data_IF_467949395391
#
_entry.id   IF_467949395391
#
_cell.length_a   1.000
_cell.length_b   1.000
_cell.length_c   1.000
_cell.angle_alpha   90.00
_cell.angle_beta   90.00
_cell.angle_gamma   90.00
#
_symmetry.space_group_name_H-M   'P 1'
#
loop_
_entity.id
_entity.type
_entity.pdbx_description
1 polymer ?
#
# COMPACT_ATOMS: atom_id res chain seq x y z
N UNK A 1 5.46 0.52 19.97
CA UNK A 1 5.05 0.26 18.36
C UNK A 1 3.99 0.79 17.89
N UNK A 2 3.83 0.80 16.47
CA UNK A 2 3.12 1.82 16.08
C UNK A 2 1.77 0.92 15.85
N UNK A 3 0.84 2.53 15.96
CA UNK A 3 -0.48 1.67 15.85
C UNK A 3 -1.04 0.63 14.70
N UNK A 4 -0.49 1.28 13.60
CA UNK A 4 -0.77 0.27 12.18
C UNK A 4 0.07 -1.17 12.25
N UNK A 5 1.19 -1.66 13.03
CA UNK A 5 1.62 -2.69 13.34
C UNK A 5 0.75 -3.52 14.41
N UNK A 6 0.24 -2.89 15.03
CA UNK A 6 -0.76 -3.92 16.06
C UNK A 6 -1.81 -4.09 15.64
N UNK A 7 -2.55 -2.71 14.84
CA UNK A 7 -3.87 -3.18 14.26
C UNK A 7 -3.64 -4.34 13.17
N UNK A 8 -2.71 -4.11 12.49
CA UNK A 8 -2.25 -4.93 11.52
C UNK A 8 -1.98 -7.08 11.69
N UNK A 9 -1.21 -7.02 12.99
CA UNK A 9 -1.00 -8.17 13.67
C UNK A 9 -2.87 -9.23 14.31
N UNK A 10 -3.69 -7.70 14.81
CA UNK A 10 -4.88 -8.22 15.57
C UNK A 10 -5.71 -8.75 14.00
N UNK A 11 -5.74 -7.96 13.01
CA UNK A 11 -6.30 -8.72 11.86
C UNK A 11 -5.81 -9.93 11.69
N UNK A 12 -4.58 -10.15 11.58
CA UNK A 12 -3.67 -11.32 11.15
C UNK A 12 -4.48 -12.50 12.08
N UNK A 13 -4.36 -12.52 13.58
CA UNK A 13 -4.97 -13.24 14.79
C UNK A 13 -6.23 -13.67 14.19
N UNK A 14 -7.29 -12.58 13.94
CA UNK A 14 -8.33 -12.85 13.74
C UNK A 14 -8.81 -13.41 12.61
N UNK A 15 -8.22 -13.22 11.60
CA UNK A 15 -8.50 -13.76 10.40
C UNK A 15 -7.70 -15.00 10.06
N UNK A 16 -6.62 -15.83 11.12
CA UNK A 16 -5.62 -16.88 11.14
C UNK A 16 -6.52 -18.16 10.88
N UNK A 17 -7.83 -18.56 11.24
CA UNK A 17 -8.74 -19.53 10.32
C UNK A 17 -9.73 -19.06 9.67
N UNK A 18 -10.16 -17.94 8.81
CA UNK A 18 -11.18 -17.61 8.06
C UNK A 18 -10.70 -17.64 6.56
N UNK A 19 -9.10 -17.53 6.06
CA UNK A 19 -8.83 -17.74 4.94
C UNK A 19 -7.21 -17.36 4.67
N UNK A 20 -6.82 -17.53 3.16
CA UNK A 20 -4.89 -17.52 3.75
C UNK A 20 -4.89 -15.95 2.89
N UNK A 21 -5.84 -15.33 2.82
CA UNK A 21 -5.55 -14.10 1.65
C UNK A 21 -6.20 -12.62 2.51
N UNK A 22 -5.73 -11.63 2.99
CA UNK A 22 -6.52 -10.51 3.44
C UNK A 22 -6.23 -9.17 2.53
N UNK A 23 -6.81 -8.93 2.60
CA UNK A 23 -6.67 -7.17 1.88
C UNK A 23 -7.36 -5.64 2.59
N UNK A 24 -6.38 -5.43 2.81
CA UNK A 24 -6.34 -4.22 3.02
C UNK A 24 -6.22 -3.25 2.61
N UNK A 25 -7.33 -2.33 2.27
CA UNK A 25 -7.65 -0.94 1.35
C UNK A 25 -7.71 0.24 2.11
N UNK A 26 -6.47 1.01 2.01
CA UNK A 26 -6.50 2.32 2.92
C UNK A 26 -5.83 3.36 2.18
N UNK A 27 -4.58 3.95 2.97
CA UNK A 27 -3.60 5.06 2.25
C UNK A 27 -2.52 4.06 2.11
N UNK A 28 -1.64 5.43 0.91
CA UNK A 28 -0.32 5.20 0.93
C UNK A 28 0.45 4.87 1.98
N UNK A 29 0.21 5.61 3.02
CA UNK A 29 1.29 5.53 4.28
C UNK A 29 0.95 3.97 5.06
N UNK A 30 -0.26 3.47 4.35
CA UNK A 30 0.13 2.11 4.86
C UNK A 30 0.53 0.63 4.44
N UNK A 31 0.68 0.84 3.03
CA UNK A 31 1.92 0.12 2.65
C UNK A 31 3.08 -0.34 3.65
N UNK A 32 3.85 1.09 3.85
CA UNK A 32 4.81 0.87 4.54
C UNK A 32 4.36 0.59 6.09
N UNK A 33 3.82 1.21 6.99
CA UNK A 33 2.98 1.68 8.28
C UNK A 33 2.64 0.08 8.52
N UNK A 34 1.98 -0.63 7.93
CA UNK A 34 1.49 -2.02 8.26
C UNK A 34 2.47 -3.39 7.79
N UNK A 35 3.42 -3.33 7.01
CA UNK A 35 3.84 -4.20 6.73
C UNK A 35 5.51 -4.00 6.99
N UNK A 36 6.35 -2.83 7.38
CA UNK A 36 7.27 -2.92 7.64
C UNK A 36 8.13 -3.50 8.53
N UNK A 37 7.06 -2.98 10.01
CA UNK A 37 7.68 -3.50 11.44
C UNK A 37 7.25 -4.88 11.47
N UNK A 38 5.75 -5.48 10.33
CA UNK A 38 5.67 -7.05 10.61
C UNK A 38 6.87 -8.08 9.56
N UNK A 39 7.70 -7.35 8.64
CA UNK A 39 9.11 -7.66 8.86
C UNK A 39 9.67 -7.76 9.31
N UNK A 40 10.16 -7.32 10.66
CA UNK A 40 11.03 -7.36 11.65
C UNK A 40 11.84 -5.92 11.25
N UNK A 41 11.80 -5.19 10.52
CA UNK A 41 12.22 -3.99 10.33
C UNK A 41 11.76 -2.90 11.30
N UNK A 42 12.97 -2.03 11.58
CA UNK A 42 12.13 -0.76 12.10
C UNK A 42 11.85 0.12 11.29
N UNK A 43 10.73 0.91 12.05
CA UNK A 43 10.50 2.18 11.44
C UNK A 43 11.21 3.22 10.69
N UNK A 44 10.97 3.66 9.35
CA UNK A 44 11.75 4.79 8.80
C UNK A 44 11.41 5.99 9.81
N UNK A 45 12.20 6.93 9.49
CA UNK A 45 12.17 7.98 10.10
C UNK A 45 11.11 8.54 9.08
N UNK A 46 10.60 9.77 10.28
CA UNK A 46 9.25 10.62 8.93
C UNK A 46 9.68 11.46 8.30
N UNK A 47 11.18 11.94 7.87
CA UNK A 47 11.79 12.73 6.32
C UNK A 47 11.45 11.53 5.38
N UNK A 48 12.11 10.06 5.47
CA UNK A 48 12.30 8.99 4.68
C UNK A 48 10.65 8.37 4.45
N UNK A 49 10.16 8.36 5.62
CA UNK A 49 8.64 7.79 5.31
C UNK A 49 7.45 8.90 4.24
N UNK A 50 7.57 9.87 4.50
CA UNK A 50 7.25 11.18 3.44
C UNK A 50 7.33 11.07 2.02
N UNK A 51 8.79 10.77 2.06
CA UNK A 51 9.52 10.09 0.35
C UNK A 51 8.61 9.21 -0.27
N UNK A 52 8.92 7.98 1.08
CA UNK A 52 8.02 7.02 0.31
C UNK A 52 6.50 7.15 -0.52
N UNK A 53 5.66 7.92 0.64
CA UNK A 53 4.36 7.73 0.69
C UNK A 53 3.95 8.95 -0.57
N UNK A 54 4.84 9.30 -0.70
CA UNK A 54 4.43 10.43 -2.00
C UNK A 54 4.95 9.65 -3.50
N UNK A 55 5.15 9.05 -3.55
CA UNK A 55 5.51 7.68 -5.01
C UNK A 55 4.64 6.46 -5.59
N UNK A 56 3.53 6.88 -4.04
CA UNK A 56 2.39 6.08 -4.16
C UNK A 56 1.59 5.94 -5.00
N UNK A 57 1.36 5.52 -6.04
CA UNK A 57 -0.11 6.10 -6.95
C UNK A 57 -1.13 5.44 -6.35
N UNK A 58 -2.45 5.78 -7.01
CA UNK A 58 -4.23 4.90 -6.72
C UNK A 58 -3.62 3.79 -7.33
N UNK A 59 -4.03 3.26 -6.25
CA UNK A 59 -4.64 1.44 -6.28
C UNK A 59 -2.79 0.89 -6.66
N UNK A 60 -1.88 1.76 -5.77
CA UNK A 60 -0.36 1.30 -5.45
C UNK A 60 -1.37 0.53 -4.76
N UNK A 61 0.03 -1.08 -4.93
CA UNK A 61 -0.37 -2.17 -4.32
C UNK A 61 1.00 -3.20 -4.01
N UNK A 62 0.58 -3.65 -3.01
CA UNK A 62 1.99 -4.28 -2.34
C UNK A 62 1.39 -5.60 -1.56
N UNK A 63 2.30 -7.07 -1.92
CA UNK A 63 1.34 -8.08 -1.25
C UNK A 63 3.01 -8.65 -0.47
N UNK A 64 2.40 -8.72 1.15
CA UNK A 64 3.09 -9.29 2.26
C UNK A 64 2.85 -10.64 2.54
N UNK A 65 4.44 -11.66 2.49
CA UNK A 65 3.52 -13.12 2.97
C UNK A 65 4.25 -13.31 3.55
N UNK A 66 3.85 -14.31 4.66
CA UNK A 66 4.71 -15.22 6.25
C UNK A 66 5.23 -16.58 5.45
N UNK A 67 6.88 -16.54 5.16
CA UNK A 67 7.22 -17.69 4.80
C UNK A 67 7.38 -19.02 5.55
N UNK A 68 6.38 -20.23 5.54
CA UNK A 68 6.17 -21.24 5.71
C UNK A 68 6.94 -21.93 6.74
N UNK A 69 8.13 -21.66 6.15
CA UNK A 69 9.28 -22.40 6.89
C UNK A 69 9.87 -21.87 8.08
N UNK A 70 9.96 -20.60 7.87
CA UNK A 70 10.53 -19.33 9.10
C UNK A 70 9.31 -18.81 9.79
N UNK A 71 8.18 -18.71 9.62
CA UNK A 71 6.71 -17.64 10.16
C UNK A 71 7.59 -15.98 9.95
N UNK A 72 8.76 -15.80 9.02
CA UNK A 72 9.40 -14.64 8.70
C UNK A 72 8.30 -13.65 7.18
N UNK A 73 7.63 -12.55 7.86
CA UNK A 73 6.65 -11.96 6.54
C UNK A 73 8.08 -11.40 5.47
N UNK A 74 7.68 -11.17 4.13
CA UNK A 74 8.53 -10.61 3.67
C UNK A 74 7.52 -10.41 2.61
N UNK A 75 7.98 -8.95 1.88
CA UNK A 75 7.55 -8.35 0.48
C UNK A 75 7.88 -9.40 -0.71
N UNK A 76 6.89 -9.35 -1.18
CA UNK A 76 7.18 -10.23 -2.82
C UNK A 76 6.26 -9.54 -3.98
N UNK A 77 6.17 -10.07 -5.24
CA UNK A 77 5.41 -9.42 -5.93
C UNK A 77 4.22 -9.80 -5.82
N UNK A 78 3.20 -8.77 -6.48
CA UNK A 78 1.85 -8.56 -5.78
C UNK A 78 1.26 -9.49 -7.24
N UNK A 79 0.37 -10.54 -7.00
CA UNK A 79 -0.02 -11.49 -8.28
C UNK A 79 -0.77 -10.94 -9.26
N UNK A 80 -0.81 -9.50 -9.36
CA UNK A 80 -1.32 -8.89 -10.48
C UNK A 80 -0.50 -7.61 -11.04
N UNK A 81 -0.82 -7.08 -12.00
CA UNK A 81 0.10 -6.48 -12.87
C UNK A 81 -0.22 -5.15 -12.13
N UNK A 82 0.93 -3.81 -11.80
CA UNK A 82 0.19 -2.54 -11.41
C UNK A 82 -0.33 -1.72 -12.78
N UNK A 83 -1.29 -0.94 -12.38
CA UNK A 83 -2.26 -0.05 -13.15
C UNK A 83 -1.60 1.42 -13.20
N UNK A 84 -1.38 1.96 -14.57
CA UNK A 84 -0.68 3.06 -14.77
C UNK A 84 -1.64 3.51 -15.92
N UNK A 85 -2.14 5.06 -15.77
CA UNK A 85 -2.96 5.61 -16.63
C UNK A 85 -2.18 7.23 -16.88
N UNK A 86 -3.00 7.90 -17.95
CA UNK A 86 -2.43 9.91 -18.02
C UNK A 86 -3.57 10.15 -17.65
N UNK A 87 -3.50 11.25 -17.25
CA UNK A 87 -4.46 12.26 -17.13
C UNK A 87 -5.35 12.77 -17.81
N UNK A 88 -6.65 12.90 -17.84
CA UNK A 88 -7.68 13.40 -18.73
C UNK A 88 -7.63 14.95 -18.34
N UNK A 89 -7.26 16.02 -19.42
CA UNK A 89 -7.29 16.86 -19.13
C UNK A 89 -8.76 17.91 -18.70
N UNK A 90 -8.81 18.67 -18.19
CA UNK A 90 -10.40 19.16 -18.61
C UNK A 90 -10.22 20.24 -20.22
N UNK A 91 -11.34 20.03 -20.66
CA UNK A 91 -11.78 20.62 -22.03
C UNK A 91 -12.49 21.83 -21.61
N UNK A 92 -12.27 22.64 -21.97
CA UNK A 92 -13.85 23.70 -22.01
C UNK A 92 -14.00 24.25 -23.32
N UNK A 93 -14.92 23.83 -24.31
CA UNK A 93 -14.97 23.89 -25.75
C UNK A 93 -15.68 25.66 -25.86
N UNK A 94 -15.56 26.55 -25.31
CA UNK A 94 -15.92 27.60 -25.01
C UNK A 94 -14.23 28.34 -25.55
N UNK A 95 -13.56 28.20 -24.43
CA UNK A 95 -12.45 28.99 -24.17
C UNK A 95 -11.53 28.31 -25.55
N UNK A 96 -11.90 27.14 -26.08
CA UNK A 96 -11.24 26.67 -26.67
C UNK A 96 -11.86 26.16 -28.13
N UNK A 97 -12.76 26.63 -28.50
CA UNK A 97 -13.71 27.22 -29.80
C UNK A 97 -13.91 27.72 -30.09
N UNK A 98 -14.46 28.99 -29.11
CA UNK A 98 -14.60 30.40 -29.64
C UNK A 98 -13.54 31.67 -29.18
N UNK A 99 -12.73 30.91 -29.54
CA UNK A 99 -11.77 32.48 -29.42
C UNK A 99 -12.09 33.31 -30.37
N UNK A 100 -12.46 34.34 -29.29
CA UNK A 100 -12.68 35.93 -30.05
C UNK A 100 -11.70 36.39 -30.51
#
# INVERSE_FOLDING_TARGET
>A
MSRSYQVTKDILSDCKNMGNNILIVAHASSLEACTRQLQGRSPQTSKDFIQVVRKIPYLGFCSCEEQGDTGVWQLVDPPILPLTHGPNHSFNWKETLLQE
#
